data_IF_478098114243
#
_entry.id   IF_478098114243
#
_cell.length_a   1.000
_cell.length_b   1.000
_cell.length_c   1.000
_cell.angle_alpha   90.00
_cell.angle_beta   90.00
_cell.angle_gamma   90.00
#
_symmetry.space_group_name_H-M   'P 1'
#
loop_
_entity.id
_entity.type
_entity.pdbx_description
1 polymer ?
#
# COMPACT_ATOMS: atom_id res chain seq x y z
N UNK A 1 9.16 -17.85 16.17
CA UNK A 1 8.78 -17.86 14.78
C UNK A 1 9.23 -16.31 14.40
N UNK A 2 9.81 -15.87 12.77
CA UNK A 2 10.02 -14.49 12.16
C UNK A 2 9.30 -13.53 12.68
N UNK A 3 8.20 -13.46 12.60
CA UNK A 3 7.17 -12.24 12.65
C UNK A 3 6.84 -11.75 14.37
N UNK A 4 7.57 -12.88 15.01
CA UNK A 4 7.17 -12.43 16.34
C UNK A 4 7.42 -11.25 16.87
N UNK A 5 9.02 -10.67 16.17
CA UNK A 5 9.80 -9.76 16.62
C UNK A 5 8.35 -8.60 16.42
N UNK A 6 7.40 -8.36 16.10
CA UNK A 6 6.23 -7.20 15.31
C UNK A 6 5.14 -7.39 15.89
N UNK A 7 5.14 -7.91 16.78
CA UNK A 7 3.81 -8.20 18.01
C UNK A 7 2.32 -7.95 17.22
N UNK A 8 2.20 -8.92 15.75
CA UNK A 8 1.08 -8.69 15.67
C UNK A 8 0.42 -9.27 16.29
N UNK A 9 0.22 -10.10 17.13
CA UNK A 9 -0.75 -11.08 17.86
C UNK A 9 -1.70 -9.77 18.63
N UNK A 10 -0.69 -8.70 19.38
CA UNK A 10 -1.11 -7.65 19.86
C UNK A 10 -1.64 -6.89 19.16
N UNK A 11 -1.19 -6.61 17.71
CA UNK A 11 -2.11 -5.46 16.85
C UNK A 11 -2.89 -5.78 16.39
N UNK A 12 -3.01 -7.17 16.40
CA UNK A 12 -4.78 -7.87 15.92
C UNK A 12 -5.90 -7.49 16.84
N UNK A 13 -5.54 -7.31 18.34
CA UNK A 13 -6.89 -7.11 19.09
C UNK A 13 -7.18 -5.95 18.98
N UNK A 14 -6.51 -4.78 17.90
CA UNK A 14 -7.05 -3.34 18.30
C UNK A 14 -7.88 -3.05 17.29
N UNK A 15 -8.25 -2.34 16.92
CA UNK A 15 -9.09 -1.78 15.58
C UNK A 15 -8.35 -0.78 14.59
N UNK A 16 -8.63 -1.67 13.25
CA UNK A 16 -7.56 -1.32 12.06
C UNK A 16 -6.83 0.07 12.07
N UNK A 17 -7.43 0.72 12.40
CA UNK A 17 -7.22 2.67 12.32
C UNK A 17 -6.57 2.80 13.50
N UNK A 18 -6.68 2.06 14.82
CA UNK A 18 -6.24 2.74 15.97
C UNK A 18 -4.77 2.43 16.11
N UNK A 19 -3.91 3.20 16.63
CA UNK A 19 -2.35 3.18 16.78
C UNK A 19 -1.54 1.99 17.42
N UNK A 20 -1.43 1.39 15.84
CA UNK A 20 -0.47 0.25 16.05
C UNK A 20 -1.26 -1.23 16.35
N UNK A 21 -2.67 -0.91 15.28
CA UNK A 21 -3.33 -1.87 14.94
C UNK A 21 -2.80 -2.51 13.62
N UNK A 22 -3.36 -4.16 13.40
CA UNK A 22 -3.00 -4.74 12.26
C UNK A 22 -3.78 -4.12 11.21
N UNK A 23 -3.49 -3.98 10.29
CA UNK A 23 -3.87 -3.62 8.63
C UNK A 23 -3.65 -3.72 7.43
N UNK A 24 -4.17 -4.51 6.85
CA UNK A 24 -3.16 -4.84 5.50
C UNK A 24 -3.60 -4.25 4.11
N UNK A 25 -3.25 -3.68 3.53
CA UNK A 25 -3.63 -2.56 2.70
C UNK A 25 -3.00 -2.85 1.25
N UNK A 26 -1.38 -3.45 1.56
CA UNK A 26 -0.84 -3.62 -0.28
C UNK A 26 -0.72 -4.86 -0.88
N UNK A 27 -0.70 -5.25 -1.41
CA UNK A 27 -0.21 -6.57 -2.14
C UNK A 27 -0.29 -7.16 -3.59
N UNK A 28 0.80 -7.47 -4.13
CA UNK A 28 1.29 -7.72 -5.16
C UNK A 28 2.16 -8.73 -5.50
N UNK A 29 1.97 -8.95 -6.42
CA UNK A 29 3.33 -10.47 -7.10
C UNK A 29 5.33 -9.84 -6.95
N UNK A 30 5.65 -10.63 -6.53
CA UNK A 30 7.20 -10.79 -6.41
C UNK A 30 7.51 -10.87 -7.74
N UNK A 31 8.82 -10.31 -8.28
CA UNK A 31 9.65 -10.41 -9.41
C UNK A 31 9.53 -11.87 -10.10
N UNK A 32 8.98 -13.01 -9.25
CA UNK A 32 9.38 -14.45 -9.38
C UNK A 32 8.28 -15.40 -9.80
N UNK A 33 7.12 -14.36 -9.67
CA UNK A 33 5.70 -14.61 -10.14
C UNK A 33 4.98 -16.00 -9.50
N UNK A 34 5.52 -15.88 -8.37
CA UNK A 34 5.48 -17.29 -7.33
C UNK A 34 4.71 -17.09 -6.21
N UNK A 35 5.40 -15.94 -5.74
CA UNK A 35 5.53 -15.42 -4.26
C UNK A 35 4.58 -14.26 -4.05
N UNK A 36 3.55 -13.56 -3.68
CA UNK A 36 3.05 -12.36 -2.61
C UNK A 36 3.35 -11.63 -1.96
N UNK A 37 3.81 -10.39 -2.12
CA UNK A 37 4.03 -9.45 -0.95
C UNK A 37 2.72 -9.23 -0.59
N UNK A 38 2.95 -8.69 0.85
CA UNK A 38 1.79 -8.96 1.59
C UNK A 38 2.31 -7.04 2.35
N UNK A 39 1.44 -6.15 2.17
CA UNK A 39 2.13 -4.80 2.50
C UNK A 39 1.19 -4.24 3.87
N UNK A 40 1.30 -4.43 5.38
CA UNK A 40 0.88 -3.29 6.05
C UNK A 40 1.21 -1.96 6.15
N UNK A 41 -0.07 -1.58 6.30
CA UNK A 41 -0.57 -0.22 6.48
C UNK A 41 -0.37 0.13 8.34
N UNK A 42 -0.31 -0.90 8.97
CA UNK A 42 0.17 -0.56 10.29
C UNK A 42 0.11 -2.52 10.73
N UNK A 43 0.73 -2.40 11.68
CA UNK A 43 1.78 -1.44 12.55
C UNK A 43 3.10 -1.11 11.39
N UNK A 44 3.96 0.18 12.09
CA UNK A 44 4.85 0.67 11.55
C UNK A 44 6.50 -0.11 12.08
N UNK A 45 6.88 -1.26 12.25
CA UNK A 45 7.86 -1.30 13.53
C UNK A 45 8.97 -0.90 13.48
N UNK A 46 9.43 -0.61 14.27
CA UNK A 46 10.77 0.45 13.94
C UNK A 46 10.67 1.50 13.24
N UNK A 47 9.61 2.16 13.26
CA UNK A 47 9.24 3.25 11.70
C UNK A 47 9.84 2.96 10.24
N UNK A 48 9.43 1.45 10.69
CA UNK A 48 9.99 1.06 9.12
C UNK A 48 8.55 0.37 8.12
N UNK A 49 7.81 0.42 7.10
CA UNK A 49 7.18 -0.26 6.92
C UNK A 49 6.99 -1.86 6.93
N UNK A 50 6.08 -2.34 6.99
CA UNK A 50 6.27 -3.83 7.30
C UNK A 50 5.73 -4.86 5.93
N UNK A 51 6.61 -5.59 4.90
CA UNK A 51 6.28 -6.31 4.36
C UNK A 51 6.03 -7.80 4.50
N UNK A 52 5.81 -8.76 3.88
CA UNK A 52 6.05 -10.25 4.55
C UNK A 52 5.36 -10.98 3.10
N UNK A 53 6.18 -11.63 2.59
CA UNK A 53 6.30 -12.75 1.70
C UNK A 53 5.32 -14.03 1.85
N UNK A 54 3.88 -14.32 1.03
CA UNK A 54 3.46 -15.15 0.83
C UNK A 54 3.70 -16.61 0.04
N UNK A 55 4.22 -16.85 0.64
CA UNK A 55 5.38 -18.69 -0.43
C UNK A 55 4.37 -19.68 -1.25
N UNK A 56 3.20 -19.82 -0.93
CA UNK A 56 2.46 -20.38 -0.95
C UNK A 56 0.94 -19.82 -1.74
N UNK A 57 0.75 -19.18 -2.39
CA UNK A 57 -0.35 -18.18 -2.47
C UNK A 57 -1.49 -19.44 -3.65
N UNK A 58 -1.39 -20.16 -3.83
CA UNK A 58 -1.82 -20.80 -5.22
C UNK A 58 -2.35 -22.39 -3.84
N UNK A 59 -1.39 -22.78 -3.38
CA UNK A 59 -2.34 -24.16 -2.64
C UNK A 59 -2.67 -23.54 -0.97
N UNK A 60 -3.10 -22.34 -0.64
CA UNK A 60 -3.25 -21.44 0.22
C UNK A 60 -4.42 -21.62 -0.29
N UNK A 61 -5.06 -20.81 -1.23
CA UNK A 61 -6.43 -20.52 -1.61
C UNK A 61 -7.11 -21.92 -2.49
N UNK A 62 -6.26 -22.66 -3.00
CA UNK A 62 -6.97 -23.59 -4.21
C UNK A 62 -7.31 -24.84 -3.21
N UNK A 63 -6.21 -25.07 -2.23
CA UNK A 63 -5.90 -26.46 -1.80
C UNK A 63 -6.73 -26.14 0.04
N UNK A 64 -6.31 -25.05 0.34
CA UNK A 64 -6.42 -25.12 1.74
C UNK A 64 -5.38 -24.73 2.08
N UNK A 65 -4.29 -24.69 2.17
CA UNK A 65 -3.24 -25.61 2.42
C UNK A 65 -2.56 -23.79 3.59
N UNK A 66 -2.04 -24.08 4.50
CA UNK A 66 -2.02 -23.15 5.67
C UNK A 66 -0.70 -22.36 4.93
N UNK A 67 -1.42 -21.14 5.29
CA UNK A 67 0.02 -19.84 4.67
C UNK A 67 1.73 -20.38 4.98
N UNK A 68 2.25 -20.39 4.26
CA UNK A 68 3.72 -20.05 4.33
C UNK A 68 4.21 -19.05 4.34
N UNK A 69 4.81 -18.01 5.34
CA UNK A 69 4.93 -16.72 5.69
C UNK A 69 6.82 -17.10 5.49
N UNK A 70 7.68 -15.69 4.24
CA UNK A 70 8.62 -15.61 3.94
C UNK A 70 9.31 -15.06 5.18
N UNK A 71 10.46 -15.08 4.47
CA UNK A 71 11.61 -13.58 5.43
C UNK A 71 10.27 -12.18 5.27
N UNK A 72 10.63 -11.40 6.46
CA UNK A 72 9.95 -10.32 6.53
C UNK A 72 11.10 -8.90 6.22
N UNK A 73 10.43 -8.21 5.24
CA UNK A 73 11.36 -6.95 4.71
C UNK A 73 10.41 -5.78 5.05
N UNK A 74 11.63 -4.95 5.76
CA UNK A 74 11.18 -3.41 6.57
C UNK A 74 11.61 -2.36 5.64
N UNK A 75 10.79 -1.45 5.47
CA UNK A 75 11.12 -0.46 4.45
C UNK A 75 11.15 0.93 4.91
N UNK A 76 12.45 1.74 4.55
CA UNK A 76 12.41 3.09 5.67
C UNK A 76 11.59 3.99 4.63
N UNK A 77 10.05 4.37 4.59
CA UNK A 77 9.62 5.42 4.39
C UNK A 77 8.75 6.00 5.52
N UNK A 78 9.99 7.01 6.07
CA UNK A 78 9.41 7.46 6.70
C UNK A 78 8.77 7.99 7.84
N UNK A 79 8.55 6.51 8.00
CA UNK A 79 7.39 6.29 9.50
C UNK A 79 6.29 5.99 8.71
N UNK A 80 5.71 5.77 7.87
CA UNK A 80 4.75 5.65 7.12
C UNK A 80 4.34 4.12 6.64
N UNK A 81 3.13 3.82 6.89
CA UNK A 81 2.92 2.69 6.31
C UNK A 81 2.44 2.11 5.00
N UNK A 82 2.38 0.63 4.48
CA UNK A 82 1.74 0.91 2.74
C UNK A 82 0.64 1.21 2.63
N UNK A 83 -0.28 1.52 1.88
CA UNK A 83 -1.70 1.72 1.40
C UNK A 83 -1.87 1.58 0.14
N UNK A 84 -0.88 1.13 -0.29
CA UNK A 84 -1.23 0.52 -1.85
C UNK A 84 0.43 -0.27 -2.27
N UNK A 85 0.46 -1.22 -2.80
CA UNK A 85 1.74 -1.74 -3.50
C UNK A 85 1.24 -2.62 -4.80
N UNK A 86 2.30 -2.17 -5.72
CA UNK A 86 1.86 -2.88 -7.30
C UNK A 86 3.48 -3.08 -7.79
N UNK A 87 3.04 -4.23 -9.10
CA UNK A 87 4.42 -4.07 -9.64
C UNK A 87 4.39 -3.50 -11.55
N UNK A 88 5.17 -3.03 -11.28
CA UNK A 88 5.41 -2.30 -12.76
C UNK A 88 6.66 -1.74 -13.02
N UNK A 89 7.12 -2.40 -14.50
CA UNK A 89 8.72 -2.28 -15.29
C UNK A 89 9.32 -2.52 -14.41
N UNK A 90 9.54 -3.82 -13.84
CA UNK A 90 10.51 -4.44 -13.36
C UNK A 90 11.05 -3.97 -11.98
N UNK A 91 10.27 -3.33 -10.87
CA UNK A 91 10.09 -2.58 -9.82
C UNK A 91 8.24 -2.38 -9.25
N UNK A 92 8.42 -2.41 -7.83
CA UNK A 92 7.90 -2.35 -6.88
C UNK A 92 7.18 -0.20 -7.27
N UNK A 93 5.71 -0.31 -6.75
CA UNK A 93 5.52 0.97 -6.66
C UNK A 93 4.50 1.11 -5.29
N UNK A 94 4.67 2.03 -4.84
CA UNK A 94 4.34 2.22 -3.03
C UNK A 94 3.65 3.04 -2.94
N UNK A 95 2.09 3.25 -2.52
CA UNK A 95 1.67 4.39 -1.99
C UNK A 95 2.10 4.14 -0.48
N UNK A 96 2.33 5.04 0.37
CA UNK A 96 2.96 5.08 1.74
C UNK A 96 1.76 6.16 2.39
N UNK A 97 1.29 6.32 3.38
CA UNK A 97 0.55 6.79 4.41
C UNK A 97 0.71 6.39 6.34
N UNK A 98 -0.04 7.56 6.57
CA UNK A 98 -0.22 7.35 8.12
C UNK A 98 -1.26 6.11 8.76
N UNK A 99 -0.91 5.96 9.52
CA UNK A 99 -1.78 4.84 10.32
C UNK A 99 -2.74 4.82 10.67
N UNK A 100 -3.63 6.39 11.10
CA UNK A 100 -4.57 6.33 11.83
C UNK A 100 -5.74 7.40 10.17
N UNK A 101 -5.27 7.28 9.08
CA UNK A 101 -5.87 8.11 8.35
C UNK A 101 -5.70 9.21 7.92
N UNK A 102 -4.60 10.12 8.87
CA UNK A 102 -3.91 11.30 8.80
C UNK A 102 -3.19 11.49 8.04
N UNK A 103 -2.33 12.79 7.81
CA UNK A 103 -1.12 12.58 7.33
C UNK A 103 -1.10 12.78 5.52
N UNK A 104 -0.08 13.51 5.22
CA UNK A 104 0.03 13.32 3.35
C UNK A 104 0.54 11.78 2.86
N UNK A 105 -0.22 11.53 2.05
CA UNK A 105 0.46 9.83 1.25
C UNK A 105 1.53 10.21 0.13
N UNK A 106 2.59 9.46 0.23
CA UNK A 106 3.68 9.27 -0.34
C UNK A 106 3.98 8.40 -1.10
N UNK A 107 4.58 8.51 -2.64
CA UNK A 107 4.36 7.86 -3.44
C UNK A 107 6.38 7.48 -3.70
N UNK A 108 6.63 5.94 -3.44
CA UNK A 108 7.82 5.28 -3.73
C UNK A 108 8.28 4.41 -4.73
N UNK A 109 8.99 4.22 -5.20
CA UNK A 109 9.68 2.84 -5.80
C UNK A 109 10.27 1.99 -5.40
N UNK A 110 10.31 0.82 -5.83
CA UNK A 110 11.40 0.11 -5.16
C UNK A 110 12.08 -0.79 -6.19
N UNK A 111 13.12 -1.65 -6.13
CA UNK A 111 13.57 -2.69 -6.80
C UNK A 111 13.76 -3.73 -6.32
N UNK A 112 13.25 -3.57 -5.11
CA UNK A 112 13.62 -5.30 -4.38
C UNK A 112 14.40 -5.61 -3.78
N UNK A 113 14.43 -6.86 -3.04
CA UNK A 113 15.50 -7.26 -2.22
C UNK A 113 16.01 -6.56 -1.26
N UNK A 114 17.26 -6.41 -0.95
CA UNK A 114 17.72 -4.61 0.07
C UNK A 114 17.80 -4.03 -0.71
N UNK A 115 17.54 -3.51 -1.74
CA UNK A 115 17.53 -1.94 -2.25
C UNK A 115 16.44 -1.22 -1.41
N UNK A 116 16.84 0.07 -1.04
CA UNK A 116 16.59 1.36 -0.45
C UNK A 116 15.16 1.82 -1.70
N UNK A 117 13.55 1.60 -0.64
CA UNK A 117 13.04 2.88 -1.45
C UNK A 117 13.20 3.89 -2.20
N UNK A 118 12.98 4.69 -2.96
CA UNK A 118 13.20 5.76 -3.49
C UNK A 118 11.77 6.28 -3.79
N UNK A 119 11.44 7.78 -3.05
CA UNK A 119 10.66 8.65 -3.15
C UNK A 119 10.11 9.31 -4.94
N UNK A 120 9.31 9.37 -5.11
CA UNK A 120 9.04 10.09 -5.90
C UNK A 120 8.41 11.45 -6.40
N UNK A 121 9.11 12.58 -6.38
CA UNK A 121 9.01 13.81 -5.78
C UNK A 121 8.22 14.37 -7.01
N UNK A 122 8.42 13.92 -8.21
CA UNK A 122 7.85 14.71 -9.11
C UNK A 122 6.00 14.50 -9.56
N UNK A 123 5.31 14.24 -8.77
CA UNK A 123 4.24 13.95 -8.37
C UNK A 123 3.52 14.34 -7.53
N UNK A 124 2.76 15.48 -7.84
CA UNK A 124 2.02 15.82 -6.74
C UNK A 124 0.54 15.14 -6.31
N UNK A 125 0.77 15.17 -4.22
CA UNK A 125 -0.42 14.05 -4.11
C UNK A 125 -0.91 15.04 -3.69
N UNK A 126 -1.09 16.58 -3.76
CA UNK A 126 -1.71 17.29 -2.43
C UNK A 126 -3.53 17.23 -2.89
N UNK A 127 -4.44 17.27 -2.23
CA UNK A 127 -5.37 17.17 -2.12
C UNK A 127 -6.26 15.24 -2.93
N UNK A 128 -5.41 14.52 -3.17
CA UNK A 128 -5.31 13.04 -2.68
C UNK A 128 -5.47 12.07 -1.94
N UNK A 129 -6.44 11.37 -1.89
CA UNK A 129 -6.39 10.00 -0.86
C UNK A 129 -6.06 9.07 -1.46
N UNK A 130 -4.78 8.62 -2.39
CA UNK A 130 -4.89 7.57 -3.35
C UNK A 130 -4.93 5.92 -2.28
N UNK A 131 -5.29 5.25 -2.91
CA UNK A 131 -5.58 3.65 -2.51
C UNK A 131 -5.82 3.12 -2.93
N UNK A 132 -5.25 3.14 -4.26
CA UNK A 132 -4.77 1.75 -5.06
C UNK A 132 -4.27 2.26 -6.46
N UNK A 133 -4.01 1.67 -7.33
CA UNK A 133 -3.28 1.31 -8.38
C UNK A 133 -3.64 0.57 -9.84
N UNK A 134 -3.85 0.86 -11.26
CA UNK A 134 -3.14 0.47 -11.73
C UNK A 134 -2.31 0.89 -12.74
N UNK A 135 -1.49 -0.15 -12.84
CA UNK A 135 -0.15 -0.19 -13.83
C UNK A 135 0.36 -0.77 -15.20
N UNK A 136 -0.53 -0.02 -16.31
CA UNK A 136 -0.20 -0.88 -17.34
C UNK A 136 1.27 -0.73 -17.68
N UNK A 137 1.85 -2.21 -18.00
CA UNK A 137 3.03 -2.50 -18.63
C UNK A 137 3.67 -1.66 -19.78
N UNK A 138 2.65 -1.03 -20.43
CA UNK A 138 3.17 -1.18 -22.37
C UNK A 138 3.19 0.71 -22.19
N UNK A 139 2.62 1.88 -20.40
CA UNK A 139 2.84 2.70 -20.82
C UNK A 139 4.39 3.38 -19.66
N UNK A 140 4.02 4.54 -20.26
CA UNK A 140 5.18 5.25 -18.75
C UNK A 140 4.35 5.89 -17.39
N UNK A 141 3.08 5.74 -17.97
CA UNK A 141 2.14 6.12 -17.08
C UNK A 141 1.08 5.45 -15.58
N UNK A 142 0.92 5.91 -14.63
CA UNK A 142 -0.07 4.71 -13.90
C UNK A 142 -0.94 5.30 -13.32
N UNK A 143 -2.26 4.74 -13.53
CA UNK A 143 -2.94 5.28 -12.65
C UNK A 143 -3.27 5.47 -11.35
N UNK A 144 -3.57 6.62 -10.55
CA UNK A 144 -4.22 6.52 -9.01
C UNK A 144 -5.51 6.61 -9.00
N UNK A 145 -5.84 5.78 -8.29
CA UNK A 145 -7.31 6.15 -7.58
C UNK A 145 -7.04 6.96 -6.32
N UNK A 146 -8.00 7.49 -6.04
CA UNK A 146 -8.23 8.59 -5.00
C UNK A 146 -9.77 8.24 -3.99
N UNK A 147 -9.61 7.97 -3.14
CA UNK A 147 -10.77 7.37 -2.45
C UNK A 147 -10.78 9.43 -1.38
N UNK A 148 -12.17 9.70 -2.39
CA UNK A 148 -12.54 11.28 -2.00
C UNK A 148 -13.53 11.11 -1.09
N UNK A 149 -13.76 9.98 -0.14
CA UNK A 149 -15.02 9.89 0.38
C UNK A 149 -14.90 11.18 2.05
N UNK A 150 -13.78 11.59 2.19
CA UNK A 150 -13.74 12.51 2.83
C UNK A 150 -13.23 14.00 2.14
N UNK A 151 -13.38 13.97 1.20
CA UNK A 151 -13.26 15.44 0.37
C UNK A 151 -14.78 15.99 0.04
N UNK A 152 -14.75 17.39 0.24
CA UNK A 152 -15.52 17.90 0.25
C UNK A 152 -16.92 18.40 -1.17
N UNK A 153 -17.72 18.10 -1.39
CA UNK A 153 -18.60 18.09 -2.43
C UNK A 153 -19.68 19.40 -1.79
N UNK A 154 -19.82 20.43 -2.17
CA UNK A 154 -20.37 22.01 -2.10
C UNK A 154 -20.19 21.74 -0.33
N UNK A 155 -19.35 21.78 0.34
CA UNK A 155 -19.23 21.85 1.77
C UNK A 155 -19.81 20.46 1.81
N UNK A 156 -19.80 19.39 1.70
CA UNK A 156 -20.28 18.20 2.64
C UNK A 156 -19.62 17.05 2.12
N UNK A 157 -18.86 16.32 2.92
CA UNK A 157 -17.83 15.12 2.89
C UNK A 157 -18.72 14.08 1.75
N UNK A 158 -17.85 13.99 0.68
CA UNK A 158 -18.61 13.24 -0.82
C UNK A 158 -19.57 11.85 -0.19
N UNK A 159 -18.74 11.20 1.31
CA UNK A 159 -19.58 9.95 1.42
C UNK A 159 -20.55 10.16 2.23
N UNK A 160 -20.86 11.62 2.40
CA UNK A 160 -21.81 11.46 3.34
C UNK A 160 -23.23 12.37 2.49
N UNK A 161 -22.97 12.13 1.24
CA UNK A 161 -23.75 13.09 0.28
C UNK A 161 -24.93 12.42 0.14
N UNK A 162 -25.89 12.84 0.42
CA UNK A 162 -27.27 12.48 0.11
C UNK A 162 -27.69 12.07 -1.09
N UNK A 163 -27.44 12.06 -2.41
CA UNK A 163 -27.96 11.17 -3.67
C UNK A 163 -26.33 10.95 -4.17
N UNK A 164 -26.32 9.32 -4.28
CA UNK A 164 -25.37 8.44 -4.96
C UNK A 164 -24.86 8.93 -6.21
N UNK A 165 -25.51 9.57 -6.75
CA UNK A 165 -24.79 9.87 -8.33
C UNK A 165 -23.96 11.18 -8.16
N UNK A 166 -23.98 11.79 -7.05
CA UNK A 166 -23.12 13.15 -6.89
C UNK A 166 -21.27 12.13 -6.05
N UNK A 167 -21.72 10.65 -5.74
CA UNK A 167 -20.55 10.31 -4.97
C UNK A 167 -19.38 9.83 -5.97
N UNK A 168 -17.84 10.38 -5.70
CA UNK A 168 -17.21 9.93 -6.43
C UNK A 168 -16.00 9.55 -6.33
N UNK A 169 -15.02 8.71 -6.92
CA UNK A 169 -13.76 8.56 -6.84
C UNK A 169 -13.17 9.52 -8.20
N UNK A 170 -11.91 9.61 -7.76
CA UNK A 170 -10.94 10.11 -8.64
C UNK A 170 -9.91 9.31 -9.15
N UNK A 171 -9.38 9.27 -10.66
CA UNK A 171 -8.15 8.65 -11.42
C UNK A 171 -7.96 9.77 -11.55
N UNK A 172 -6.30 9.08 -11.58
CA UNK A 172 -5.46 10.55 -11.74
C UNK A 172 -4.08 9.57 -12.53
N UNK A 173 -4.16 10.20 -13.93
CA UNK A 173 -2.81 9.79 -14.92
C UNK A 173 -1.58 10.21 -14.23
N UNK A 174 -0.60 9.54 -13.58
CA UNK A 174 0.72 10.07 -13.37
C UNK A 174 1.88 9.31 -13.96
N UNK A 175 3.14 9.97 -15.11
CA UNK A 175 4.08 9.62 -15.22
C UNK A 175 5.10 9.02 -14.27
N UNK A 176 5.57 8.37 -14.20
CA UNK A 176 6.83 7.96 -13.15
C UNK A 176 8.27 8.30 -14.03
N UNK A 177 9.32 8.50 -12.81
CA UNK A 177 10.70 8.59 -13.78
C UNK A 177 11.02 7.00 -13.85
N UNK A 178 11.85 7.30 -15.10
CA UNK A 178 12.30 6.12 -15.58
C UNK A 178 13.12 5.00 -14.90
N UNK A 179 14.18 5.49 -14.30
CA UNK A 179 14.86 5.10 -13.03
C UNK A 179 14.39 5.95 -11.65
N UNK A 180 14.67 4.69 -10.61
CA UNK A 180 14.96 5.45 -9.33
C UNK A 180 15.57 6.38 -9.07
#
# INVERSE_FOLDING_TARGET
>A
PQLARFGLDGAETKAPKAPGGLNIEGMTAMADGRTILVGFRSPVPDGKALLVPLLNPVALVEEGARAQLGEPVQLDLGGLGIRSLSWWRGRYVIISGGTAGEGTSRLFTWRGGEDAPVAVESVDLAGLNPEAFFTPEDTEEILLLSDDGAAPVDGVECKRLKDPSRKRFRGVWVRLPESP
#
